data_IF_675479498813
#
_entry.id   IF_675479498813
#
_cell.length_a   1.000
_cell.length_b   1.000
_cell.length_c   1.000
_cell.angle_alpha   90.00
_cell.angle_beta   90.00
_cell.angle_gamma   90.00
#
_symmetry.space_group_name_H-M   'P 1'
#
loop_
_entity.id
_entity.type
_entity.pdbx_description
1 polymer ?
#
# COMPACT_ATOMS: atom_id res chain seq x y z
N UNK A 1 13.64 41.84 18.04
CA UNK A 1 12.98 41.22 17.14
C UNK A 1 13.42 40.01 16.78
N UNK A 2 15.35 40.21 17.14
CA UNK A 2 15.96 38.87 16.35
C UNK A 2 15.12 37.39 17.52
N UNK A 3 14.66 37.42 18.50
CA UNK A 3 13.50 36.51 19.15
C UNK A 3 12.21 35.92 18.56
N UNK A 4 11.69 36.72 18.23
CA UNK A 4 10.29 36.00 17.24
C UNK A 4 10.81 35.71 16.59
N UNK A 5 12.13 36.24 15.66
CA UNK A 5 12.30 35.18 14.10
C UNK A 5 12.77 33.42 14.43
N UNK A 6 13.79 33.61 15.59
CA UNK A 6 14.19 32.84 16.60
C UNK A 6 12.92 31.87 16.93
N UNK A 7 12.41 32.07 17.86
CA UNK A 7 10.99 31.39 17.57
C UNK A 7 10.25 30.70 16.76
N UNK A 8 10.23 31.87 15.57
CA UNK A 8 9.32 31.21 14.80
C UNK A 8 9.99 30.26 13.95
N UNK A 9 11.54 30.50 13.53
CA UNK A 9 11.92 29.10 13.12
C UNK A 9 11.94 28.17 13.65
N UNK A 10 12.38 28.00 15.22
CA UNK A 10 12.45 26.73 16.26
C UNK A 10 10.74 25.77 15.65
N UNK A 11 9.44 26.79 15.79
CA UNK A 11 8.93 25.94 15.61
C UNK A 11 8.53 25.43 13.95
N UNK A 12 8.98 26.44 12.80
CA UNK A 12 8.67 26.14 11.42
C UNK A 12 9.43 24.78 11.12
N UNK A 13 10.66 24.57 11.66
CA UNK A 13 11.28 23.60 11.29
C UNK A 13 10.64 22.00 11.34
N UNK A 14 10.32 22.14 12.86
CA UNK A 14 9.90 20.82 12.92
C UNK A 14 8.43 20.62 12.18
N UNK A 15 7.42 21.61 12.02
CA UNK A 15 6.28 21.26 11.39
C UNK A 15 6.70 21.22 9.99
N UNK A 16 7.36 21.66 9.29
CA UNK A 16 7.86 20.98 8.35
C UNK A 16 8.14 19.97 7.57
N UNK A 17 9.17 19.63 8.41
CA UNK A 17 9.51 18.12 8.66
C UNK A 17 8.29 17.06 8.87
N UNK A 18 7.75 17.37 9.63
CA UNK A 18 6.00 16.04 10.00
C UNK A 18 5.46 16.31 9.07
N UNK A 19 5.20 17.79 8.14
CA UNK A 19 4.45 17.73 7.00
C UNK A 19 4.73 17.01 5.82
N UNK A 20 6.27 16.56 5.69
CA UNK A 20 6.81 16.29 4.76
C UNK A 20 6.98 14.39 5.01
N UNK A 21 7.27 14.46 6.50
CA UNK A 21 7.02 12.84 6.82
C UNK A 21 5.66 12.39 6.68
N UNK A 22 4.75 13.02 6.63
CA UNK A 22 3.22 12.51 6.88
C UNK A 22 2.66 12.79 4.57
N UNK A 23 3.68 13.17 4.18
CA UNK A 23 3.28 13.34 2.95
C UNK A 23 3.79 12.38 2.59
N UNK A 24 4.54 11.55 2.56
CA UNK A 24 5.75 10.05 2.18
C UNK A 24 4.83 9.11 2.69
N UNK A 25 4.60 9.45 3.80
CA UNK A 25 3.54 8.23 4.42
C UNK A 25 2.52 7.58 3.35
N UNK A 26 2.15 9.09 3.24
CA UNK A 26 0.64 8.96 2.95
C UNK A 26 0.42 8.36 1.72
N UNK A 27 1.39 9.23 0.50
CA UNK A 27 1.85 8.05 -0.73
C UNK A 27 2.08 6.63 -0.76
N UNK A 28 2.92 6.62 -0.01
CA UNK A 28 2.84 4.60 0.65
C UNK A 28 1.90 4.01 0.36
N UNK A 29 0.72 4.98 1.73
CA UNK A 29 -0.54 4.48 1.60
C UNK A 29 -1.25 3.93 0.41
N UNK A 30 -1.44 5.27 -0.27
CA UNK A 30 -2.48 5.40 -1.55
C UNK A 30 -1.65 4.31 -2.36
N UNK A 31 -0.43 4.37 -2.31
CA UNK A 31 -0.01 3.05 -3.48
C UNK A 31 -0.36 1.88 -2.67
N UNK A 32 0.16 1.51 -1.57
CA UNK A 32 0.39 -0.27 -1.39
C UNK A 32 -1.60 -0.44 -2.10
N UNK A 33 -2.76 0.43 -1.02
CA UNK A 33 -4.08 0.42 -1.06
C UNK A 33 -4.61 0.37 -2.42
N UNK A 34 -3.84 1.28 -3.31
CA UNK A 34 -4.40 1.01 -5.00
C UNK A 34 -3.50 -0.26 -5.46
N UNK A 35 -2.23 -0.80 -5.48
CA UNK A 35 -2.02 -1.75 -5.82
C UNK A 35 -2.55 -3.10 -5.14
N UNK A 36 -3.16 -2.78 -4.04
CA UNK A 36 -4.06 -4.15 -3.34
C UNK A 36 -5.01 -4.27 -4.71
N UNK A 37 -5.94 -2.98 -4.76
CA UNK A 37 -7.15 -3.35 -5.74
C UNK A 37 -6.78 -3.58 -7.15
N UNK A 38 -5.75 -3.17 -7.88
CA UNK A 38 -5.55 -3.63 -9.00
C UNK A 38 -4.79 -5.17 -8.87
N UNK A 39 -4.01 -5.60 -7.97
CA UNK A 39 -3.84 -6.98 -8.05
C UNK A 39 -5.26 -8.02 -7.60
N UNK A 40 -6.04 -7.36 -6.98
CA UNK A 40 -7.46 -8.19 -6.64
C UNK A 40 -8.05 -8.10 -8.01
N UNK A 41 -8.05 -7.38 -8.99
CA UNK A 41 -8.62 -7.63 -10.05
C UNK A 41 -8.17 -8.20 -10.95
N UNK A 42 -7.38 -7.94 -11.06
CA UNK A 42 -6.02 -9.01 -12.14
C UNK A 42 -6.21 -10.04 -11.83
N UNK A 43 -6.29 -10.74 -10.40
CA UNK A 43 -6.65 -12.20 -9.63
C UNK A 43 -7.43 -12.15 -10.31
N UNK A 44 -9.42 -11.78 -10.16
CA UNK A 44 -10.60 -12.70 -10.45
C UNK A 44 -10.56 -12.49 -11.66
N UNK A 45 -9.82 -11.71 -12.38
CA UNK A 45 -9.74 -11.73 -14.03
C UNK A 45 -9.22 -12.29 -14.55
N UNK A 46 -8.14 -13.50 -14.04
CA UNK A 46 -7.34 -14.54 -14.43
C UNK A 46 -8.23 -15.61 -15.45
N UNK A 47 -7.87 -16.28 -16.02
CA UNK A 47 -8.55 -17.43 -16.71
C UNK A 47 -8.09 -18.77 -15.68
N UNK A 48 -7.16 -18.71 -14.40
CA UNK A 48 -7.08 -20.04 -13.91
C UNK A 48 -6.37 -19.76 -12.97
N UNK A 49 -6.10 -19.83 -11.45
CA UNK A 49 -5.35 -19.92 -10.22
C UNK A 49 -3.52 -20.27 -10.50
N UNK A 50 -3.61 -20.81 -11.69
CA UNK A 50 -2.06 -20.80 -11.84
C UNK A 50 -1.48 -19.47 -12.51
N UNK A 51 -1.95 -18.92 -13.12
CA UNK A 51 -1.65 -17.60 -13.71
C UNK A 51 -2.25 -16.29 -13.31
N UNK A 52 -3.36 -16.64 -11.79
CA UNK A 52 -4.10 -15.52 -11.52
C UNK A 52 -2.79 -14.65 -10.94
N UNK A 53 -2.08 -15.54 -9.66
CA UNK A 53 -1.42 -15.37 -8.65
C UNK A 53 -0.24 -14.03 -9.13
N UNK A 54 0.61 -14.72 -10.46
CA UNK A 54 1.66 -13.86 -10.79
C UNK A 54 0.64 -12.58 -11.95
N UNK A 55 -0.42 -12.24 -12.40
CA UNK A 55 -0.93 -11.37 -12.53
C UNK A 55 -0.85 -10.04 -11.96
N UNK A 56 -1.86 -10.93 -10.89
CA UNK A 56 -1.84 -10.41 -9.57
C UNK A 56 -1.02 -9.46 -9.37
N UNK A 57 0.39 -10.12 -9.00
CA UNK A 57 1.69 -9.29 -8.84
C UNK A 57 1.92 -8.65 -9.84
N UNK A 58 2.24 -8.53 -10.74
CA UNK A 58 2.34 -7.92 -11.84
C UNK A 58 1.26 -6.52 -11.93
N UNK A 59 0.09 -6.66 -11.49
CA UNK A 59 -0.72 -5.49 -11.49
C UNK A 59 -0.47 -4.40 -10.12
N UNK A 60 -0.02 -4.97 -9.52
CA UNK A 60 0.35 -4.39 -7.82
C UNK A 60 1.90 -3.44 -8.34
N UNK A 61 2.31 -4.96 -8.82
CA UNK A 61 3.82 -3.79 -9.63
C UNK A 61 3.67 -2.73 -10.23
N UNK A 62 2.79 -2.74 -11.16
CA UNK A 62 2.57 -1.30 -11.77
C UNK A 62 2.26 -0.50 -11.00
N UNK A 63 0.76 -0.37 -10.40
CA UNK A 63 0.45 0.46 -9.10
C UNK A 63 1.37 1.16 -8.36
N UNK A 64 2.39 0.15 -8.18
CA UNK A 64 3.54 0.51 -7.03
C UNK A 64 4.38 1.80 -7.54
N UNK A 65 4.90 1.42 -9.11
CA UNK A 65 5.68 2.01 -9.76
C UNK A 65 5.20 3.56 -9.78
N UNK A 66 3.38 3.82 -9.72
CA UNK A 66 3.24 4.90 -10.26
C UNK A 66 3.79 5.98 -9.03
N UNK A 67 3.82 5.34 -7.60
CA UNK A 67 3.91 6.01 -6.43
C UNK A 67 5.18 6.03 -6.04
N UNK A 68 6.34 5.93 -7.54
CA UNK A 68 7.94 5.65 -6.86
C UNK A 68 8.18 4.47 -6.26
N UNK A 69 7.08 3.53 -5.52
CA UNK A 69 7.50 2.15 -4.41
C UNK A 69 8.26 1.11 -5.31
N UNK A 70 9.34 0.63 -5.16
CA UNK A 70 10.14 -0.52 -5.83
C UNK A 70 10.02 -1.56 -4.83
N UNK A 71 10.38 -1.77 -3.55
CA UNK A 71 9.95 -2.44 -2.63
C UNK A 71 8.77 -2.88 -1.88
N UNK A 72 8.33 -4.32 -2.64
CA UNK A 72 6.87 -4.09 -1.71
C UNK A 72 6.80 -5.75 -1.88
N UNK A 73 6.04 -5.94 -0.68
CA UNK A 73 5.28 -7.39 -0.35
C UNK A 73 4.13 -7.66 -0.72
N UNK A 74 3.71 -8.51 -1.95
CA UNK A 74 2.49 -8.62 -2.19
C UNK A 74 2.13 -10.37 -2.05
N UNK A 75 0.97 -10.18 -0.56
CA UNK A 75 -0.09 -11.49 -0.28
C UNK A 75 -1.01 -11.49 -1.17
N UNK A 76 -1.78 -13.09 -0.95
CA UNK A 76 -2.58 -13.31 -1.72
C UNK A 76 -3.31 -14.72 -0.93
N UNK A 77 -4.62 -14.58 -0.05
CA UNK A 77 -4.76 -15.55 0.72
C UNK A 77 -6.54 -15.29 0.33
N UNK A 78 -7.06 -16.89 -0.19
CA UNK A 78 -7.94 -17.37 -0.41
C UNK A 78 -8.68 -17.57 1.09
N UNK A 79 -10.28 -17.14 0.75
CA UNK A 79 -11.17 -17.38 1.86
C UNK A 79 -12.43 -18.26 1.45
N UNK A 80 -13.30 -18.58 1.79
CA UNK A 80 -14.74 -18.98 1.83
C UNK A 80 -14.42 -20.40 0.24
N UNK A 81 -13.44 -20.94 0.28
CA UNK A 81 -13.21 -22.00 -0.76
C UNK A 81 -11.60 -21.97 -1.31
N UNK A 82 -11.50 -23.03 -2.73
CA UNK A 82 -10.50 -23.16 -3.43
C UNK A 82 -10.66 -21.45 -4.02
N UNK A 83 -9.55 -20.99 -4.60
CA UNK A 83 -9.16 -20.00 -5.04
C UNK A 83 -10.34 -20.27 -6.87
N UNK A 84 -10.89 -18.75 -6.69
CA UNK A 84 -11.78 -18.90 -8.22
C UNK A 84 -12.93 -19.99 -8.03
N UNK A 85 -13.70 -20.13 -6.81
CA UNK A 85 -14.49 -20.63 -7.28
C UNK A 85 -15.55 -20.37 -6.53
N UNK A 86 -16.69 -20.49 -7.31
CA UNK A 86 -18.32 -19.50 -6.57
C UNK A 86 -18.52 -20.00 -5.31
N UNK A 87 -18.55 -18.14 -4.71
CA UNK A 87 -18.92 -18.22 -3.60
C UNK A 87 -17.43 -17.82 -3.01
N UNK A 88 -16.16 -18.20 -3.26
CA UNK A 88 -14.82 -17.80 -2.72
C UNK A 88 -14.22 -15.95 -2.38
N UNK A 89 -13.38 -16.28 -1.98
CA UNK A 89 -12.81 -14.24 -2.21
C UNK A 89 -12.12 -14.61 -2.01
N UNK A 90 -10.83 -13.42 -2.55
CA UNK A 90 -9.26 -13.43 -2.62
C UNK A 90 -9.31 -12.37 -1.82
N UNK A 91 -8.29 -12.16 -0.70
CA UNK A 91 -7.82 -11.15 0.56
C UNK A 91 -6.41 -10.74 -0.13
N UNK A 92 -5.75 -9.57 -0.54
CA UNK A 92 -5.03 -9.19 -1.41
C UNK A 92 -4.21 -8.16 -0.02
N UNK A 93 -3.23 -7.95 0.21
CA UNK A 93 -2.63 -7.24 1.06
C UNK A 93 -0.77 -6.97 0.44
N UNK A 94 -0.83 -5.53 0.05
CA UNK A 94 -0.02 -5.33 0.29
C UNK A 94 0.67 -4.77 1.00
N UNK A 95 2.20 -4.75 1.48
CA UNK A 95 3.01 -4.31 2.60
C UNK A 95 4.08 -3.63 1.95
N UNK A 96 4.72 -2.06 1.89
CA UNK A 96 6.02 -2.12 2.13
C UNK A 96 6.33 -0.86 3.17
N UNK A 97 7.78 -0.13 3.05
CA UNK A 97 8.42 0.86 4.15
C UNK A 97 8.94 1.53 3.40
N UNK A 98 8.77 2.91 4.50
CA UNK A 98 8.58 4.41 3.94
C UNK A 98 9.73 4.97 4.90
N UNK A 99 11.07 5.06 4.62
CA UNK A 99 12.22 5.74 4.53
C UNK A 99 11.83 7.41 5.46
N UNK A 100 11.76 7.67 6.65
CA UNK A 100 11.33 9.17 7.09
C UNK A 100 12.89 9.52 6.22
N UNK A 101 12.50 11.24 5.92
CA UNK A 101 13.27 12.33 5.47
C UNK A 101 14.09 12.84 6.75
N UNK A 102 15.26 13.26 6.38
CA UNK A 102 16.12 13.97 7.24
C UNK A 102 16.44 13.50 8.60
N UNK A 103 15.97 11.96 8.65
CA UNK A 103 16.92 11.30 10.01
C UNK A 103 18.26 11.13 9.72
N UNK A 104 18.98 11.23 10.36
CA UNK A 104 20.32 11.63 10.45
C UNK A 104 21.17 10.06 11.10
N UNK A 105 21.90 10.16 10.18
CA UNK A 105 22.37 8.38 10.23
C UNK A 105 22.91 8.00 11.64
N UNK A 106 23.60 8.95 12.61
CA UNK A 106 24.73 9.10 13.76
C UNK A 106 23.24 8.46 14.92
N UNK A 107 22.03 9.45 15.06
CA UNK A 107 21.07 8.75 15.88
C UNK A 107 20.95 7.21 15.74
N UNK A 108 21.41 5.91 15.31
CA UNK A 108 21.89 4.78 15.68
C UNK A 108 20.59 3.86 14.33
N UNK A 109 21.40 3.67 13.81
CA UNK A 109 20.73 2.33 12.68
C UNK A 109 19.96 2.24 12.44
N UNK A 110 18.51 2.14 13.52
CA UNK A 110 17.32 1.70 12.45
C UNK A 110 16.59 3.05 11.41
N UNK A 111 17.15 3.52 10.51
CA UNK A 111 16.10 4.02 9.68
C UNK A 111 15.18 4.23 10.19
N UNK A 112 14.62 5.43 10.79
CA UNK A 112 12.97 5.76 11.05
C UNK A 112 12.01 5.28 9.83
N UNK A 113 11.90 3.70 9.90
CA UNK A 113 10.60 3.39 8.77
C UNK A 113 9.58 3.38 8.92
N UNK A 114 8.55 3.59 7.95
CA UNK A 114 7.36 3.44 8.84
C UNK A 114 6.61 2.51 8.00
N UNK A 115 6.17 1.18 8.14
CA UNK A 115 5.40 0.20 7.36
C UNK A 115 4.07 0.70 7.29
N UNK A 116 3.55 0.02 6.28
CA UNK A 116 2.31 0.82 5.63
C UNK A 116 1.48 -0.25 4.53
N UNK A 117 0.67 -0.47 4.91
CA UNK A 117 0.25 -1.79 4.29
C UNK A 117 -1.59 -1.43 4.07
N UNK A 118 -1.47 -1.83 2.72
CA UNK A 118 -2.74 -1.79 1.66
C UNK A 118 -3.50 -3.30 1.57
N UNK A 119 -4.70 -3.33 2.26
CA UNK A 119 -5.51 -4.67 1.95
C UNK A 119 -6.96 -4.30 1.26
N UNK A 120 -7.47 -5.08 0.45
CA UNK A 120 -8.53 -5.23 -0.55
C UNK A 120 -8.96 -6.94 -0.46
N UNK A 121 -10.42 -7.38 -0.33
CA UNK A 121 -11.02 -8.56 -0.54
C UNK A 121 -12.00 -8.10 -1.70
N UNK A 122 -11.75 -9.17 -2.72
CA UNK A 122 -12.34 -9.29 -3.50
C UNK A 122 -13.44 -10.55 -3.81
N UNK A 123 -14.88 -10.39 -3.97
CA UNK A 123 -15.71 -11.81 -3.96
C UNK A 123 -15.56 -12.30 -5.48
N UNK A 124 -15.48 -14.08 -5.69
CA UNK A 124 -15.43 -14.54 -6.75
C UNK A 124 -17.20 -14.96 -6.81
N UNK A 125 -17.56 -14.73 -7.99
CA UNK A 125 -19.38 -15.52 -8.60
C UNK A 125 -19.96 -15.66 -7.27
N UNK A 126 -20.27 -14.12 -6.56
CA UNK A 126 -21.97 -13.80 -6.41
C UNK A 126 -22.26 -12.76 -6.99
N UNK A 127 -22.91 -12.72 -8.75
CA UNK A 127 -23.90 -12.55 -8.77
C UNK A 127 -25.04 -12.75 -8.28
N UNK A 128 -26.38 -12.22 -7.38
CA UNK A 128 -27.24 -12.03 -6.90
C UNK A 128 -27.60 -11.25 -7.65
N UNK A 129 -28.46 -11.71 -8.41
CA UNK A 129 -29.96 -11.42 -8.78
C UNK A 129 -30.86 -12.08 -8.29
N UNK A 130 -30.97 -10.75 -7.24
CA UNK A 130 -32.56 -10.75 -6.21
C UNK A 130 -33.03 -10.00 -6.03
N UNK A 131 -33.86 -8.84 -7.16
CA UNK A 131 -35.06 -8.04 -7.29
C UNK A 131 -36.22 -8.53 -8.32
N UNK A 132 -36.78 -9.31 -7.52
CA UNK A 132 -38.47 -9.67 -8.49
C UNK A 132 -39.07 -9.17 -7.42
#
# INVERSE_FOLDING_TARGET
MVETVWLGLVLLVPLVYVILAVAEVQSAAYGASAAARSAGRAYVLAPDVASAGERARAAARLSLADHGIVEATTDLTCTGGPCLSPGSSVDVTVTTSVDLPFIPDVLGGARGAVTVRGEHTVPYGRFREDRS
#
